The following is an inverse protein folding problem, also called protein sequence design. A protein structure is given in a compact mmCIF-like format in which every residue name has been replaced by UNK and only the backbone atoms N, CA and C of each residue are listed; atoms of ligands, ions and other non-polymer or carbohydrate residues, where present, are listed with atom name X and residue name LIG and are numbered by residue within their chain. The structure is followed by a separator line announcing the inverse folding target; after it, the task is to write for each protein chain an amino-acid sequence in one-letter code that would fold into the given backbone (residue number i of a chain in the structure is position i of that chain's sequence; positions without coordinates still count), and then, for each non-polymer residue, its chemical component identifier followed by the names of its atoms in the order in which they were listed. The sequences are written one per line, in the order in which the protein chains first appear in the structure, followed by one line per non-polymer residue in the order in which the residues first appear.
data_IF_414881824737
#
_entry.id   IF_414881824737
#
_cell.length_a   1.000
_cell.length_b   1.000
_cell.length_c   1.000
_cell.angle_alpha   90.00
_cell.angle_beta   90.00
_cell.angle_gamma   90.00
#
_symmetry.space_group_name_H-M   'P 1'
#
loop_
_entity.id
_entity.type
_entity.pdbx_description
1 polymer ?
#
# COMPACT_ATOMS: atom_id res chain seq x y z
N UNK A 1 -32.69 22.35 28.74
CA UNK A 1 -32.10 22.44 27.36
C UNK A 1 -30.77 22.17 27.44
N UNK A 2 -29.98 21.21 26.96
CA UNK A 2 -28.55 20.95 27.75
C UNK A 2 -28.12 20.94 26.29
N UNK A 3 -27.06 21.80 26.34
CA UNK A 3 -26.12 22.68 25.29
C UNK A 3 -24.63 22.44 25.23
N UNK A 4 -24.57 21.41 26.03
CA UNK A 4 -23.10 20.47 26.28
C UNK A 4 -22.62 19.75 25.38
N UNK A 5 -23.55 18.61 24.64
CA UNK A 5 -23.09 17.69 23.65
C UNK A 5 -22.21 17.97 22.39
N UNK A 6 -22.60 19.15 22.08
CA UNK A 6 -22.44 18.98 20.05
C UNK A 6 -20.59 19.35 19.72
N UNK A 7 -20.15 20.06 21.17
CA UNK A 7 -18.90 20.36 20.72
C UNK A 7 -17.98 19.13 21.40
N UNK A 8 -18.24 18.30 21.96
CA UNK A 8 -17.88 16.97 22.08
C UNK A 8 -17.43 15.76 20.98
N UNK A 9 -18.87 16.06 20.24
CA UNK A 9 -18.83 14.99 18.93
C UNK A 9 -18.16 15.50 18.08
N UNK A 10 -18.06 17.06 18.03
CA UNK A 10 -17.00 17.41 16.93
C UNK A 10 -15.55 17.62 17.25
N UNK A 11 -15.41 17.20 18.32
CA UNK A 11 -14.31 17.16 18.27
C UNK A 11 -13.39 15.50 18.19
N UNK A 12 -14.36 14.41 19.19
CA UNK A 12 -14.19 13.33 18.79
C UNK A 12 -14.12 12.62 16.95
N UNK A 13 -15.05 13.29 16.45
CA UNK A 13 -14.98 13.41 15.14
C UNK A 13 -13.63 13.72 14.42
N UNK A 14 -13.45 14.75 14.40
CA UNK A 14 -11.95 14.95 13.85
C UNK A 14 -11.13 14.08 13.91
N UNK A 15 -10.87 14.26 15.81
CA UNK A 15 -9.88 13.17 15.90
C UNK A 15 -9.63 11.99 15.35
N UNK A 16 -11.16 11.13 15.28
CA UNK A 16 -10.98 10.35 14.96
C UNK A 16 -10.86 9.76 13.18
N UNK A 17 -11.05 11.35 12.62
CA UNK A 17 -10.64 11.21 11.13
C UNK A 17 -9.40 11.85 10.81
N UNK A 18 -8.73 12.38 11.69
CA UNK A 18 -7.07 12.21 11.76
C UNK A 18 -6.54 11.67 11.98
N UNK A 19 -6.84 10.28 13.16
CA UNK A 19 -6.18 9.22 13.23
C UNK A 19 -6.13 7.94 11.76
N UNK A 20 -7.72 8.34 11.07
CA UNK A 20 -7.99 7.56 9.74
C UNK A 20 -6.61 7.66 9.03
N UNK A 21 -6.61 9.38 8.69
CA UNK A 21 -5.66 9.77 7.72
C UNK A 21 -4.14 9.41 8.28
N UNK A 22 -3.71 9.02 9.13
CA UNK A 22 -2.75 8.33 9.57
C UNK A 22 -2.32 6.68 9.39
N UNK A 23 -3.59 6.33 9.27
CA UNK A 23 -3.27 4.45 8.52
C UNK A 23 -2.27 4.77 7.03
N UNK A 24 -1.94 3.68 6.74
CA UNK A 24 -1.39 3.44 5.66
C UNK A 24 -3.10 3.11 4.62
N UNK A 25 -2.88 3.94 3.68
CA UNK A 25 -4.03 3.60 3.04
C UNK A 25 -3.88 2.29 2.55
N UNK A 26 -5.26 1.42 2.45
CA UNK A 26 -5.27 0.25 1.97
C UNK A 26 -4.74 0.48 0.20
N UNK A 27 -3.94 -0.78 0.39
CA UNK A 27 -3.37 -1.09 -0.89
C UNK A 27 -4.76 -1.72 -2.31
N UNK A 28 -5.78 -2.33 -1.32
CA UNK A 28 -7.11 -2.68 -2.42
C UNK A 28 -7.78 -1.28 -2.20
N UNK A 29 -7.86 -0.46 -3.87
CA UNK A 29 -8.87 0.28 -3.78
C UNK A 29 -9.82 -0.15 -5.00
N UNK A 30 -10.99 1.16 -5.02
CA UNK A 30 -11.80 0.25 -5.67
C UNK A 30 -12.04 1.32 -6.78
N UNK A 31 -10.61 2.15 -7.25
CA UNK A 31 -10.92 3.09 -8.44
C UNK A 31 -10.16 2.28 -9.80
N UNK A 32 -10.45 2.90 -10.72
CA UNK A 32 -10.51 2.55 -12.46
C UNK A 32 -9.05 3.29 -12.67
N UNK A 33 -8.60 2.74 -14.09
CA UNK A 33 -7.41 2.95 -14.73
C UNK A 33 -7.28 3.96 -15.00
N UNK A 34 -8.18 5.10 -14.84
CA UNK A 34 -7.65 6.51 -15.42
C UNK A 34 -8.02 7.08 -14.06
N UNK A 35 -8.64 6.82 -13.17
CA UNK A 35 -8.55 7.58 -11.59
C UNK A 35 -7.34 7.41 -11.12
N UNK A 36 -6.90 6.22 -11.35
CA UNK A 36 -5.59 5.81 -10.85
C UNK A 36 -4.70 6.88 -11.70
N UNK A 37 -4.42 6.86 -12.58
CA UNK A 37 -3.55 7.44 -13.77
C UNK A 37 -3.71 8.85 -13.29
N UNK A 38 -4.95 9.37 -13.07
CA UNK A 38 -5.22 11.08 -12.70
C UNK A 38 -4.49 11.19 -11.02
N UNK A 39 -4.70 10.47 -10.22
CA UNK A 39 -4.20 10.11 -9.06
C UNK A 39 -2.94 10.03 -8.88
N UNK A 40 -2.07 9.47 -10.03
CA UNK A 40 -0.63 9.59 -10.12
C UNK A 40 -0.02 10.59 -10.06
N UNK A 41 -0.68 10.93 -11.21
CA UNK A 41 -0.09 12.37 -12.40
C UNK A 41 0.01 13.70 -10.88
N UNK A 42 -0.78 13.87 -10.02
CA UNK A 42 -0.73 14.76 -8.87
C UNK A 42 0.50 15.19 -8.42
N UNK A 43 0.54 16.67 -7.90
CA UNK A 43 1.92 16.62 -7.18
C UNK A 43 1.54 16.94 -6.26
N UNK A 44 1.95 16.23 -4.87
CA UNK A 44 1.61 16.66 -3.40
C UNK A 44 1.88 17.99 -3.05
N UNK A 45 1.02 18.72 -3.04
CA UNK A 45 0.64 20.46 -2.51
C UNK A 45 1.19 20.47 -0.81
N UNK A 46 1.25 19.49 -0.28
CA UNK A 46 1.54 19.64 1.22
C UNK A 46 2.87 19.88 1.45
N UNK A 47 3.23 20.77 2.56
CA UNK A 47 4.75 21.00 2.16
C UNK A 47 5.66 20.02 3.18
N UNK A 48 5.13 19.36 4.50
CA UNK A 48 5.24 18.54 5.33
C UNK A 48 4.18 18.16 5.72
N UNK A 49 4.57 16.77 5.88
CA UNK A 49 3.31 15.74 6.39
C UNK A 49 3.02 15.73 7.93
N UNK A 50 2.06 15.15 8.59
CA UNK A 50 1.62 15.31 9.97
C UNK A 50 2.27 14.65 10.81
N UNK A 51 3.57 13.74 10.33
CA UNK A 51 3.66 12.81 10.44
C UNK A 51 5.33 12.43 10.25
N UNK A 52 6.36 11.77 10.72
CA UNK A 52 7.52 11.84 9.97
C UNK A 52 7.54 10.46 9.20
N UNK A 53 7.68 11.22 7.45
CA UNK A 53 8.47 9.71 6.69
C UNK A 53 9.39 9.55 7.17
N UNK A 54 9.72 8.12 7.26
CA UNK A 54 10.44 7.07 6.95
C UNK A 54 10.72 7.72 5.21
N UNK A 55 11.98 7.55 4.85
CA UNK A 55 11.89 7.28 3.64
C UNK A 55 12.52 5.69 3.11
N UNK A 56 11.41 5.40 2.07
CA UNK A 56 11.17 4.02 2.02
C UNK A 56 11.34 3.82 0.39
N UNK A 57 12.12 2.44 -0.01
CA UNK A 57 12.41 1.97 -1.28
C UNK A 57 10.88 1.08 -1.96
N UNK A 58 10.62 1.32 -2.67
CA UNK A 58 9.81 0.60 -3.74
C UNK A 58 10.40 -0.65 -4.43
N UNK A 59 9.86 -1.80 -4.02
CA UNK A 59 10.48 -2.76 -5.23
C UNK A 59 9.23 -3.64 -5.77
N UNK A 60 9.20 -3.58 -6.92
CA UNK A 60 8.58 -4.23 -8.13
C UNK A 60 9.20 -5.12 -8.91
N UNK A 61 8.08 -6.38 -8.15
CA UNK A 61 8.88 -7.81 -9.35
C UNK A 61 7.73 -8.20 -10.47
N UNK A 62 8.37 -7.76 -11.65
CA UNK A 62 7.35 -8.74 -12.57
C UNK A 62 7.65 -10.07 -13.38
N UNK A 63 6.89 -10.70 -12.50
CA UNK A 63 7.00 -12.17 -12.65
C UNK A 63 6.25 -13.23 -13.41
N UNK A 64 6.09 -14.00 -14.22
CA UNK A 64 5.69 -14.92 -14.96
C UNK A 64 4.86 -15.72 -14.32
N UNK A 65 5.60 -16.26 -13.01
CA UNK A 65 4.67 -17.31 -11.57
C UNK A 65 5.76 -16.98 -10.63
N UNK A 66 5.88 -17.57 -9.72
CA UNK A 66 6.68 -17.27 -8.52
C UNK A 66 7.75 -16.64 -8.62
N UNK A 67 8.00 -15.52 -7.42
CA UNK A 67 9.63 -14.82 -7.30
C UNK A 67 10.39 -14.99 -7.34
N UNK A 68 11.80 -15.58 -8.68
CA UNK A 68 12.76 -16.21 -8.60
C UNK A 68 13.66 -15.86 -7.60
N UNK A 69 14.33 -16.73 -6.84
CA UNK A 69 15.39 -16.30 -5.84
C UNK A 69 14.84 -15.47 -4.10
N UNK A 70 13.78 -15.84 -4.03
CA UNK A 70 12.70 -15.96 -3.32
C UNK A 70 13.45 -15.91 -2.01
N UNK A 71 14.35 -17.04 -1.79
CA UNK A 71 15.30 -16.96 -0.16
C UNK A 71 16.75 -16.07 -0.08
N UNK A 72 17.11 -15.73 -1.00
CA UNK A 72 18.05 -14.83 -1.94
C UNK A 72 17.73 -13.53 -1.11
N UNK A 73 16.65 -12.92 -1.52
CA UNK A 73 15.90 -11.66 -1.57
C UNK A 73 14.85 -11.29 0.25
N UNK A 74 14.98 -12.64 0.73
CA UNK A 74 15.11 -12.68 2.08
C UNK A 74 15.97 -12.25 3.25
N UNK A 75 17.08 -12.58 2.60
CA UNK A 75 18.32 -12.53 3.30
C UNK A 75 18.15 -10.97 3.06
N UNK A 76 18.27 -10.51 2.29
CA UNK A 76 18.64 -9.03 1.15
C UNK A 76 17.48 -8.33 2.53
N UNK A 77 16.28 -8.56 2.53
CA UNK A 77 15.06 -8.18 3.28
C UNK A 77 15.16 -7.73 4.85
N UNK A 78 16.14 -9.33 5.10
CA UNK A 78 16.40 -9.40 6.48
C UNK A 78 16.58 -7.70 7.18
N UNK A 79 15.87 -7.60 8.54
CA UNK A 79 16.61 -6.52 9.51
C UNK A 79 16.08 -5.28 8.97
N UNK A 80 15.72 -5.04 7.76
CA UNK A 80 15.30 -3.59 6.99
C UNK A 80 13.74 -3.49 6.77
N UNK A 81 13.35 -3.78 7.97
CA UNK A 81 11.67 -3.90 7.67
C UNK A 81 11.24 -2.15 7.97
N UNK A 82 10.10 -2.03 7.71
CA UNK A 82 9.65 -0.83 7.42
C UNK A 82 10.55 0.61 6.39
N UNK A 83 11.99 0.31 5.91
CA UNK A 83 12.67 1.11 4.72
C UNK A 83 12.13 0.32 3.56
N UNK A 84 11.16 -0.30 3.28
CA UNK A 84 10.87 -0.98 1.83
C UNK A 84 9.45 -1.12 1.86
N UNK A 85 8.73 -1.06 0.76
CA UNK A 85 7.51 -1.65 -0.14
C UNK A 85 7.88 -2.74 -1.06
N UNK A 86 7.21 -3.74 -1.09
CA UNK A 86 7.35 -4.69 -1.75
C UNK A 86 5.97 -5.42 -2.36
N UNK A 87 6.04 -4.99 -4.22
CA UNK A 87 5.12 -5.28 -4.75
C UNK A 87 5.26 -6.44 -5.63
N UNK A 88 4.91 -7.05 -6.12
CA UNK A 88 4.68 -8.36 -6.97
C UNK A 88 3.12 -8.51 -7.90
N UNK A 89 4.21 -8.73 -9.10
CA UNK A 89 2.99 -8.58 -9.94
C UNK A 89 3.25 -9.59 -11.22
N UNK A 90 2.12 -10.97 -11.19
CA UNK A 90 2.63 -12.22 -11.39
C UNK A 90 1.60 -12.27 -12.94
N UNK A 91 1.91 -13.06 -13.51
CA UNK A 91 0.94 -13.41 -14.99
C UNK A 91 -0.31 -14.03 -14.42
N UNK A 92 -1.25 -12.90 -15.31
CA UNK A 92 -2.81 -13.42 -14.59
C UNK A 92 -3.34 -14.96 -14.24
N UNK A 93 -2.65 -15.65 -15.36
CA UNK A 93 -3.13 -17.50 -15.20
C UNK A 93 -2.74 -17.73 -14.29
N UNK A 94 -1.44 -17.40 -13.61
CA UNK A 94 -0.75 -17.74 -12.36
C UNK A 94 -1.19 -17.80 -10.80
N UNK A 95 -2.14 -18.51 -10.33
CA UNK A 95 -3.22 -18.95 -9.55
C UNK A 95 -2.27 -18.99 -8.07
N UNK A 96 -0.30 -19.00 -7.89
CA UNK A 96 0.35 -19.20 -7.36
C UNK A 96 0.16 -20.00 -6.37
N UNK A 97 1.00 -20.79 -5.91
CA UNK A 97 0.91 -21.73 -4.79
C UNK A 97 1.64 -20.53 -3.90
N UNK A 98 1.30 -20.58 -2.88
CA UNK A 98 1.81 -19.90 -1.84
C UNK A 98 2.63 -20.23 -1.40
N UNK A 99 4.09 -18.86 -1.77
CA UNK A 99 5.34 -19.02 -0.98
C UNK A 99 5.49 -19.03 0.33
N UNK A 100 6.17 -19.80 0.67
CA UNK A 100 6.48 -20.07 2.11
C UNK A 100 7.29 -18.51 2.68
N UNK A 101 7.72 -17.68 1.90
CA UNK A 101 8.38 -16.55 1.65
C UNK A 101 7.35 -15.63 2.62
N UNK A 102 7.83 -15.37 3.62
CA UNK A 102 7.34 -13.95 4.81
C UNK A 102 7.23 -12.88 4.77
N UNK A 103 8.58 -12.68 3.21
CA UNK A 103 8.53 -10.82 2.92
C UNK A 103 7.98 -10.37 1.80
N UNK A 104 7.31 -11.93 0.83
CA UNK A 104 6.48 -11.48 -0.30
C UNK A 104 4.83 -12.06 -0.32
N UNK A 105 4.54 -12.30 1.08
CA UNK A 105 2.91 -12.34 2.24
C UNK A 105 2.16 -11.23 1.60
N UNK A 106 1.19 -11.70 1.04
CA UNK A 106 -0.19 -10.49 1.22
C UNK A 106 0.70 -9.41 -0.16
N UNK A 107 1.67 -9.05 -0.57
CA UNK A 107 2.03 -8.64 -1.40
C UNK A 107 2.58 -8.46 -3.09
N UNK A 108 1.54 -9.28 -3.52
CA UNK A 108 0.81 -9.50 -4.92
C UNK A 108 -0.46 -8.27 -5.06
N UNK A 109 -0.34 -7.81 -6.53
CA UNK A 109 -1.06 -7.15 -7.04
C UNK A 109 -1.96 -7.66 -8.10
N UNK A 110 -2.89 -8.15 -7.88
CA UNK A 110 -4.32 -8.93 -9.66
C UNK A 110 -3.02 -7.96 -10.90
N UNK A 111 -3.36 -9.07 -11.84
CA UNK A 111 -2.86 -8.08 -12.91
C UNK A 111 -4.11 -8.14 -14.18
N UNK A 112 -3.97 -7.19 -14.60
CA UNK A 112 -5.78 -7.24 -16.04
C UNK A 112 -4.90 -7.99 -16.87
N UNK A 113 -5.98 -9.05 -17.34
CA UNK A 113 -5.91 -9.88 -18.92
C UNK A 113 -5.99 -8.55 -19.73
N UNK A 114 -5.10 -8.07 -20.48
CA UNK A 114 -5.24 -7.36 -22.23
C UNK A 114 -5.29 -8.27 -23.07
N UNK A 115 -6.58 -8.39 -23.68
CA UNK A 115 -6.50 -9.29 -24.92
C UNK A 115 -6.22 -8.12 -26.01
N UNK A 116 -4.96 -8.95 -26.78
CA UNK A 116 -4.17 -7.75 -27.65
C UNK A 116 -4.54 -8.38 -29.33
#
# INVERSE_FOLDING_TARGET
MNTKNGKEEILNHTHMAFKEFLKPPNVMHDMDDEELLWTASMNPKVPKYPFDRVPKVAFMFLTRGHVLLAPLWEKFFKGHEGYYSIYVHSYPSYNGSHPESLVFHRRRIPSKITNI
#
